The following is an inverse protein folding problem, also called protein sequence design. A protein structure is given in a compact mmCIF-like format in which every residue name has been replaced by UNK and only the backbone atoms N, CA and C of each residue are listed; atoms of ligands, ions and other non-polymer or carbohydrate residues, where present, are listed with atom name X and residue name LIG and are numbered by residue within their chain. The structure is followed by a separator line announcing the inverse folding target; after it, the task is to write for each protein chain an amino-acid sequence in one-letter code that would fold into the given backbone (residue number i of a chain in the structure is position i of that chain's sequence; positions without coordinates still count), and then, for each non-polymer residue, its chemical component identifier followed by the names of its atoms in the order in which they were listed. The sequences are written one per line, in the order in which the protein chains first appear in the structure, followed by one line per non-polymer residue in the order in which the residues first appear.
data_IF_573042665777
#
_entry.id   IF_573042665777
#
_cell.length_a   1.000
_cell.length_b   1.000
_cell.length_c   1.000
_cell.angle_alpha   90.00
_cell.angle_beta   90.00
_cell.angle_gamma   90.00
#
_symmetry.space_group_name_H-M   'P 1'
#
loop_
_entity.id
_entity.type
_entity.pdbx_description
1 polymer ?
#
# COMPACT_ATOMS: atom_id res chain seq x y z
N UNK A 1 -8.12 21.45 4.34
CA UNK A 1 -8.41 20.17 4.15
C UNK A 1 -9.33 20.37 5.74
N UNK A 2 -10.58 19.82 5.15
CA UNK A 2 -11.38 19.97 6.26
C UNK A 2 -11.37 18.28 7.38
N UNK A 3 -11.74 18.58 8.70
CA UNK A 3 -11.33 17.86 9.65
C UNK A 3 -12.67 17.16 9.56
N UNK A 4 -12.60 15.55 9.48
CA UNK A 4 -13.61 14.96 9.49
C UNK A 4 -13.81 13.60 11.19
N UNK A 5 -13.28 14.19 11.95
CA UNK A 5 -13.19 13.74 13.03
C UNK A 5 -14.84 14.26 13.62
N UNK A 6 -15.22 12.89 14.25
CA UNK A 6 -16.76 12.90 14.44
C UNK A 6 -17.33 12.36 13.54
N UNK A 7 -17.30 11.56 12.19
CA UNK A 7 -18.25 10.71 11.66
C UNK A 7 -18.54 9.70 12.34
N UNK A 8 -19.63 9.20 12.05
CA UNK A 8 -19.74 7.57 12.07
C UNK A 8 -18.95 6.49 12.15
N UNK A 9 -19.01 5.73 13.41
CA UNK A 9 -17.88 4.78 13.32
C UNK A 9 -18.52 3.84 12.14
N UNK A 10 -19.27 3.59 12.02
CA UNK A 10 -19.52 2.96 10.32
C UNK A 10 -18.45 3.44 8.90
N UNK A 11 -18.15 4.79 9.06
CA UNK A 11 -18.09 5.70 7.47
C UNK A 11 -16.20 5.15 8.11
N UNK A 12 -15.65 5.44 9.12
CA UNK A 12 -14.18 5.42 9.61
C UNK A 12 -13.70 3.71 9.08
N UNK A 13 -14.95 2.46 9.42
CA UNK A 13 -14.58 1.14 9.37
C UNK A 13 -14.81 1.01 7.62
N UNK A 14 -15.41 1.99 6.81
CA UNK A 14 -15.64 1.62 5.70
C UNK A 14 -14.93 2.09 4.71
N UNK A 15 -13.74 3.05 5.13
CA UNK A 15 -12.88 3.48 4.53
C UNK A 15 -11.89 3.42 4.72
N UNK A 16 -11.56 2.80 6.16
CA UNK A 16 -10.15 1.85 6.51
C UNK A 16 -10.60 0.39 5.75
N UNK A 17 -11.32 -0.24 5.51
CA UNK A 17 -11.95 -1.62 5.06
C UNK A 17 -11.32 -1.29 3.54
N UNK A 18 -12.14 -0.13 3.01
CA UNK A 18 -11.86 0.07 1.57
C UNK A 18 -10.62 -0.26 1.08
N UNK A 19 -9.74 0.62 1.75
CA UNK A 19 -8.10 1.10 1.85
C UNK A 19 -7.26 -0.61 2.17
N UNK A 20 -7.87 -1.36 2.87
CA UNK A 20 -7.17 -2.46 3.38
C UNK A 20 -7.35 -3.61 2.48
N UNK A 21 -9.02 -3.30 1.92
CA UNK A 21 -9.04 -4.42 0.58
C UNK A 21 -8.03 -3.70 -0.70
N UNK A 22 -8.06 -2.35 -1.13
CA UNK A 22 -7.24 -1.77 -2.01
C UNK A 22 -6.06 -2.14 -1.47
N UNK A 23 -5.04 -2.17 -0.74
CA UNK A 23 -3.31 -2.34 -0.89
C UNK A 23 -3.78 -3.89 -0.92
N UNK A 24 -4.39 -5.25 -0.17
CA UNK A 24 -4.26 -6.62 -0.36
C UNK A 24 -4.44 -6.83 -1.81
N UNK A 25 -5.21 -5.86 -2.55
CA UNK A 25 -5.49 -6.45 -4.08
C UNK A 25 -4.18 -6.10 -4.78
N UNK A 26 -3.82 -4.87 -4.66
CA UNK A 26 -2.46 -4.54 -5.26
C UNK A 26 -1.37 -5.75 -4.71
N UNK A 27 -1.47 -6.17 -3.49
CA UNK A 27 -0.33 -7.03 -3.25
C UNK A 27 -0.29 -8.67 -3.98
N UNK A 28 -1.81 -9.05 -3.67
CA UNK A 28 -2.32 -9.96 -4.53
C UNK A 28 -1.47 -10.15 -6.04
N UNK A 29 -1.45 -8.57 -6.78
CA UNK A 29 -1.08 -8.51 -8.06
C UNK A 29 0.25 -8.69 -8.09
N UNK A 30 1.14 -8.17 -7.14
CA UNK A 30 2.66 -8.13 -7.03
C UNK A 30 2.75 -9.32 -7.18
N UNK A 31 2.15 -10.21 -6.47
CA UNK A 31 2.26 -11.74 -6.16
C UNK A 31 2.07 -12.48 -7.63
N UNK A 32 0.95 -12.19 -7.63
CA UNK A 32 0.53 -13.29 -9.32
C UNK A 32 1.38 -12.71 -10.14
N UNK A 33 2.14 -11.60 -10.76
CA UNK A 33 2.57 -10.88 -11.79
C UNK A 33 4.11 -11.49 -11.29
N UNK A 34 4.47 -12.08 -10.30
CA UNK A 34 5.79 -12.74 -10.38
C UNK A 34 5.71 -14.08 -10.63
N UNK A 35 4.59 -15.32 -10.80
CA UNK A 35 4.25 -15.99 -11.53
C UNK A 35 4.44 -16.16 -13.08
N UNK A 36 3.52 -14.68 -13.85
CA UNK A 36 3.65 -14.79 -14.85
C UNK A 36 3.97 -14.84 -16.21
N UNK A 37 5.17 -13.58 -16.05
CA UNK A 37 5.62 -12.85 -16.74
C UNK A 37 7.34 -12.18 -17.00
N UNK A 38 8.28 -12.83 -17.41
CA UNK A 38 9.42 -12.50 -17.06
C UNK A 38 10.24 -11.16 -18.28
N UNK A 39 9.86 -11.00 -19.00
CA UNK A 39 10.04 -9.58 -20.32
C UNK A 39 9.86 -8.03 -20.06
N UNK A 40 8.86 -7.72 -18.54
CA UNK A 40 8.33 -6.31 -18.04
C UNK A 40 8.76 -6.10 -16.52
N UNK A 41 9.75 -7.19 -16.41
CA UNK A 41 9.29 -6.90 -14.20
C UNK A 41 10.04 -5.79 -13.72
N UNK A 42 11.08 -4.94 -14.07
CA UNK A 42 11.65 -4.13 -13.01
C UNK A 42 10.84 -2.98 -13.08
N UNK A 43 10.45 -2.45 -14.20
CA UNK A 43 9.76 -1.12 -14.29
C UNK A 43 7.98 -1.49 -13.51
N UNK A 44 7.71 -2.09 -13.66
CA UNK A 44 5.96 -3.11 -13.34
C UNK A 44 6.38 -2.76 -12.03
N UNK A 45 6.94 -3.48 -11.81
CA UNK A 45 7.56 -3.83 -9.93
C UNK A 45 7.65 -2.34 -9.35
N UNK A 46 8.68 -1.73 -10.26
CA UNK A 46 8.96 -0.21 -8.97
C UNK A 46 7.42 0.37 -9.31
N UNK A 47 6.82 0.36 -10.48
CA UNK A 47 5.49 1.38 -10.47
C UNK A 47 4.29 0.72 -8.99
N UNK A 48 4.40 -0.82 -9.23
CA UNK A 48 3.32 -1.21 -8.46
C UNK A 48 3.80 -1.32 -6.70
N UNK A 49 5.02 -0.97 -6.65
CA UNK A 49 5.58 -0.59 -5.71
C UNK A 49 5.18 0.69 -4.57
N UNK A 50 5.82 1.97 -6.00
CA UNK A 50 5.53 3.00 -5.49
C UNK A 50 3.80 3.40 -5.72
N UNK A 51 3.23 2.78 -6.30
CA UNK A 51 1.30 2.99 -5.92
C UNK A 51 0.94 2.03 -4.63
N UNK A 52 1.73 1.10 -4.03
CA UNK A 52 1.42 0.79 -3.10
C UNK A 52 2.15 1.64 -1.80
N UNK A 53 2.91 2.16 -1.82
CA UNK A 53 3.39 3.35 -0.70
C UNK A 53 2.34 4.12 -1.28
N UNK A 54 1.87 4.83 -2.01
CA UNK A 54 0.93 6.22 -2.49
C UNK A 54 -0.52 5.58 -2.00
N UNK A 55 -1.12 4.51 -2.52
CA UNK A 55 -1.93 4.01 -1.31
C UNK A 55 -1.92 3.97 -0.11
N UNK A 56 -1.23 3.82 0.76
CA UNK A 56 -0.93 3.57 1.74
C UNK A 56 -0.93 4.67 2.82
N UNK A 57 0.26 5.57 2.07
CA UNK A 57 0.14 6.80 2.11
C UNK A 57 -1.28 7.86 2.44
N UNK A 58 -1.79 7.59 1.30
CA UNK A 58 -3.46 8.28 0.69
C UNK A 58 -4.15 7.57 2.27
N UNK A 59 -3.97 6.49 2.64
CA UNK A 59 -4.87 5.68 3.69
C UNK A 59 -4.47 6.35 5.15
N UNK A 60 -3.00 6.46 5.18
CA UNK A 60 -2.77 7.28 6.47
C UNK A 60 -3.29 8.99 6.58
N UNK A 61 -3.41 9.29 5.22
CA UNK A 61 -4.18 10.87 5.37
C UNK A 61 -5.33 10.55 5.87
N UNK A 62 -6.17 9.67 4.86
CA UNK A 62 -7.59 9.70 5.37
C UNK A 62 -7.57 8.91 6.70
N UNK A 63 -7.13 8.12 7.33
CA UNK A 63 -7.10 7.84 9.07
C UNK A 63 -6.80 8.97 9.92
N UNK A 64 -5.94 10.29 9.46
CA UNK A 64 -5.18 10.96 10.22
C UNK A 64 -6.22 11.92 10.15
N UNK A 65 -7.20 12.22 8.89
CA UNK A 65 -8.23 12.72 9.08
C UNK A 65 -9.82 12.41 9.63
N UNK A 66 -10.01 11.32 9.96
CA UNK A 66 -10.67 10.72 10.76
C UNK A 66 -10.81 10.47 12.18
N UNK A 67 -9.74 11.00 12.97
CA UNK A 67 -9.18 10.50 13.87
C UNK A 67 -8.81 8.74 14.50
N UNK A 68 -8.48 8.57 13.04
CA UNK A 68 -8.21 6.82 13.53
C UNK A 68 -6.27 6.55 13.36
N UNK A 69 -5.83 7.28 14.70
CA UNK A 69 -4.51 7.48 15.09
C UNK A 69 -4.09 5.82 14.80
N UNK A 70 -4.38 4.52 15.17
CA UNK A 70 -4.35 3.66 14.88
C UNK A 70 -3.81 3.23 13.91
N UNK A 71 -4.75 3.82 12.82
CA UNK A 71 -4.99 3.33 11.61
C UNK A 71 -3.71 4.13 10.52
N UNK A 72 -3.52 5.26 11.23
CA UNK A 72 -1.74 6.09 10.64
C UNK A 72 -0.77 5.13 10.36
N UNK A 73 -1.01 4.67 11.82
CA UNK A 73 0.22 3.80 11.90
C UNK A 73 0.51 2.61 11.24
N UNK A 74 -0.62 1.72 11.41
CA UNK A 74 -0.82 0.96 10.23
C UNK A 74 -0.49 0.96 9.40
N UNK A 75 -1.13 1.69 8.53
CA UNK A 75 -0.99 1.63 7.06
C UNK A 75 -0.09 2.39 6.78
N UNK A 76 0.64 3.03 7.13
CA UNK A 76 2.23 3.76 7.18
C UNK A 76 3.27 2.33 7.18
N UNK A 77 2.92 1.62 8.23
CA UNK A 77 3.88 0.16 8.23
C UNK A 77 3.47 -0.57 7.14
N UNK A 78 2.41 -0.81 7.03
CA UNK A 78 1.93 -1.39 5.85
C UNK A 78 2.83 -1.12 4.68
N UNK A 79 2.71 0.55 4.52
CA UNK A 79 3.19 0.84 3.66
C UNK A 79 4.53 0.98 3.05
N UNK A 80 5.64 0.95 3.68
CA UNK A 80 6.69 0.92 4.18
C UNK A 80 7.34 -0.67 4.02
N UNK A 81 6.83 -1.55 4.55
CA UNK A 81 6.85 -2.96 4.31
C UNK A 81 6.85 -3.28 3.12
N UNK A 82 5.61 -2.75 2.74
CA UNK A 82 5.02 -3.03 1.16
C UNK A 82 6.65 -2.72 0.40
N UNK A 83 6.75 -1.80 0.33
CA UNK A 83 7.79 -0.94 -0.30
C UNK A 83 9.09 -1.25 -0.06
N UNK A 84 9.55 -1.88 1.21
CA UNK A 84 11.11 -2.46 1.40
C UNK A 84 11.30 -3.60 1.16
N UNK A 85 10.18 -4.56 1.38
CA UNK A 85 9.96 -5.72 0.32
C UNK A 85 10.30 -5.65 -0.74
N UNK A 86 9.61 -5.25 -1.61
CA UNK A 86 9.75 -5.11 -3.19
C UNK A 86 10.97 -4.25 -3.88
N UNK A 87 11.42 -3.25 -2.59
CA UNK A 87 12.79 -2.71 -3.36
C UNK A 87 13.96 -3.82 -2.71
N UNK A 88 13.98 -4.43 -1.95
CA UNK A 88 15.18 -5.81 -1.57
C UNK A 88 14.88 -6.79 -3.02
N UNK A 89 13.56 -7.22 -2.78
CA UNK A 89 14.06 -7.76 -4.16
C UNK A 89 14.51 -7.48 -5.62
N UNK A 90 14.12 -6.40 -5.64
CA UNK A 90 14.80 -5.91 -6.84
C UNK A 90 16.11 -5.34 -7.21
N UNK A 91 16.95 -5.05 -5.77
CA UNK A 91 18.02 -5.13 -5.54
C UNK A 91 18.72 -6.30 -5.82
N UNK A 92 18.50 -7.59 -5.09
CA UNK A 92 18.87 -8.85 -5.37
C UNK A 92 18.35 -9.91 -6.68
N UNK A 93 17.16 -8.89 -7.32
CA UNK A 93 17.18 -9.70 -9.03
C UNK A 93 18.79 -8.98 -9.78
N UNK A 94 18.88 -7.42 -9.61
CA UNK A 94 19.67 -6.80 -10.35
C UNK A 94 21.25 -7.31 -9.58
N UNK A 95 21.54 -7.97 -8.68
CA UNK A 95 22.92 -8.44 -8.21
C UNK A 95 22.75 -9.75 -8.82
N UNK A 96 21.75 -10.73 -9.66
CA UNK A 96 22.09 -11.96 -10.28
C UNK A 96 22.04 -11.76 -11.59
N UNK A 97 22.19 -10.39 -12.21
CA UNK A 97 22.07 -10.21 -13.53
C UNK A 97 23.38 -10.02 -14.06
#
# INVERSE_FOLDING_TARGET
MPDLSGLPQWVTWGVSGFFTLLLLAIGALQIRLLIKKPRLEPVRQVFLSAFWLGAACLAAIFAARLGFHLGVGFFLLLGCLGYGVAFGRLWLGLQKA
#
